data_IF_452823064594
#
_entry.id   IF_452823064594
#
_cell.length_a   1.000
_cell.length_b   1.000
_cell.length_c   1.000
_cell.angle_alpha   90.00
_cell.angle_beta   90.00
_cell.angle_gamma   90.00
#
_symmetry.space_group_name_H-M   'P 1'
#
loop_
_entity.id
_entity.type
_entity.pdbx_description
1 polymer ?
#
# COMPACT_ATOMS: atom_id res chain seq x y z
N UNK A 1 -20.32 -39.93 -8.03
CA UNK A 1 -20.91 -39.75 -9.26
C UNK A 1 -19.79 -39.58 -10.26
N UNK A 2 -20.11 -37.98 -11.01
CA UNK A 2 -18.64 -37.22 -11.56
C UNK A 2 -18.53 -35.92 -10.32
N UNK A 3 -17.16 -35.38 -10.17
CA UNK A 3 -17.47 -34.35 -9.66
C UNK A 3 -16.35 -33.01 -10.59
N UNK A 4 -16.62 -32.43 -10.96
CA UNK A 4 -16.48 -31.16 -11.92
C UNK A 4 -15.96 -30.01 -10.98
N UNK A 5 -15.01 -28.84 -11.98
CA UNK A 5 -14.72 -27.93 -11.36
C UNK A 5 -14.03 -27.06 -12.41
N UNK A 6 -13.31 -25.20 -12.09
CA UNK A 6 -13.32 -24.68 -12.82
C UNK A 6 -11.89 -24.02 -12.50
N UNK A 7 -10.99 -23.82 -13.06
CA UNK A 7 -9.51 -23.18 -13.27
C UNK A 7 -9.64 -21.70 -13.48
N UNK A 8 -9.64 -20.27 -13.13
CA UNK A 8 -8.88 -19.37 -14.32
C UNK A 8 -8.04 -18.37 -13.46
N UNK A 9 -7.79 -17.94 -13.86
CA UNK A 9 -6.62 -16.53 -14.15
C UNK A 9 -7.42 -15.12 -13.68
N UNK A 10 -7.46 -14.91 -12.37
CA UNK A 10 -8.23 -13.67 -11.67
C UNK A 10 -6.99 -12.45 -11.94
N UNK A 11 -7.36 -11.56 -12.98
CA UNK A 11 -6.37 -10.69 -13.17
C UNK A 11 -6.26 -9.15 -12.37
N UNK A 12 -7.33 -9.09 -11.83
CA UNK A 12 -7.70 -8.24 -10.93
C UNK A 12 -7.85 -8.42 -9.26
N UNK A 13 -8.07 -9.75 -9.33
CA UNK A 13 -7.66 -10.39 -7.95
C UNK A 13 -9.18 -10.08 -7.18
N UNK A 14 -10.64 -9.71 -8.07
CA UNK A 14 -11.42 -9.43 -6.96
C UNK A 14 -12.31 -10.92 -6.90
N UNK A 15 -11.79 -12.07 -7.19
CA UNK A 15 -12.61 -13.22 -6.67
C UNK A 15 -13.50 -13.74 -7.59
N UNK A 16 -13.93 -13.12 -8.54
CA UNK A 16 -14.89 -13.56 -9.55
C UNK A 16 -14.07 -13.57 -10.99
N UNK A 17 -14.68 -14.46 -11.99
CA UNK A 17 -14.28 -14.80 -13.26
C UNK A 17 -14.94 -13.35 -14.15
N UNK A 18 -14.00 -12.67 -14.59
CA UNK A 18 -14.64 -11.48 -15.49
C UNK A 18 -14.63 -12.01 -16.88
N UNK A 19 -15.30 -10.63 -17.66
CA UNK A 19 -15.19 -10.95 -18.95
C UNK A 19 -14.22 -10.45 -19.20
N UNK A 20 -13.62 -11.48 -20.19
CA UNK A 20 -11.56 -11.61 -20.72
C UNK A 20 -10.66 -12.09 -19.80
N UNK A 21 -10.97 -12.74 -18.13
CA UNK A 21 -9.90 -13.13 -17.74
C UNK A 21 -9.41 -14.39 -18.29
N UNK A 22 -8.61 -15.28 -18.30
CA UNK A 22 -7.85 -16.68 -19.14
C UNK A 22 -8.43 -17.63 -18.21
N UNK A 23 -9.01 -18.70 -18.86
CA UNK A 23 -8.73 -20.11 -18.42
C UNK A 23 -7.52 -20.70 -18.06
N UNK A 24 -7.12 -21.58 -17.18
CA UNK A 24 -6.37 -22.24 -16.71
C UNK A 24 -6.23 -23.08 -17.15
N UNK A 25 -5.83 -23.98 -18.05
CA UNK A 25 -5.72 -25.04 -19.25
C UNK A 25 -4.47 -26.06 -18.43
N UNK A 26 -4.64 -27.12 -18.63
CA UNK A 26 -3.00 -28.24 -18.23
C UNK A 26 -2.64 -28.07 -16.86
N UNK A 27 -3.60 -27.57 -15.92
CA UNK A 27 -3.45 -27.57 -14.49
C UNK A 27 -3.95 -28.56 -14.22
N UNK A 28 -3.12 -29.93 -13.30
CA UNK A 28 -3.48 -30.81 -12.91
C UNK A 28 -4.08 -30.96 -11.74
N UNK A 29 -5.65 -31.83 -11.34
CA UNK A 29 -5.97 -31.78 -9.91
C UNK A 29 -6.02 -33.32 -9.42
N UNK A 30 -5.23 -33.05 -8.30
CA UNK A 30 -5.91 -34.63 -7.36
C UNK A 30 -6.66 -34.85 -6.71
N UNK A 31 -7.80 -35.62 -7.36
CA UNK A 31 -9.21 -36.02 -6.64
C UNK A 31 -8.80 -37.55 -5.98
N UNK A 32 -9.69 -37.58 -5.10
CA UNK A 32 -9.29 -38.59 -3.96
C UNK A 32 -10.94 -38.68 -3.11
N UNK A 33 -11.40 -40.00 -3.80
CA UNK A 33 -12.88 -40.87 -3.59
C UNK A 33 -13.00 -41.43 -2.02
N UNK A 34 -14.28 -41.55 -1.52
CA UNK A 34 -14.59 -41.96 -0.68
C UNK A 34 -14.03 -43.62 0.05
N UNK A 35 -13.35 -43.93 -1.09
CA UNK A 35 -12.76 -45.42 -0.73
C UNK A 35 -11.24 -44.79 -0.19
N UNK A 36 -10.80 -43.27 -0.54
CA UNK A 36 -9.51 -43.10 -0.28
C UNK A 36 -8.55 -43.49 -1.76
N UNK A 37 -9.16 -43.90 -3.05
CA UNK A 37 -8.71 -43.89 -4.45
C UNK A 37 -7.95 -42.45 -5.02
N UNK A 38 -7.08 -42.50 -5.46
CA UNK A 38 -6.90 -41.25 -6.05
C UNK A 38 -6.54 -41.00 -7.98
N UNK A 39 -7.07 -40.31 -8.17
CA UNK A 39 -6.64 -39.86 -9.19
C UNK A 39 -6.09 -38.55 -9.66
N UNK A 40 -5.25 -38.16 -10.88
CA UNK A 40 -5.22 -37.13 -11.38
C UNK A 40 -6.18 -36.53 -12.32
N UNK A 41 -6.41 -35.52 -13.10
CA UNK A 41 -7.35 -34.97 -13.58
C UNK A 41 -6.85 -33.79 -14.18
N UNK A 42 -6.84 -33.35 -15.79
CA UNK A 42 -6.03 -31.82 -16.25
C UNK A 42 -7.15 -30.95 -16.21
N UNK A 43 -7.48 -29.64 -16.05
CA UNK A 43 -8.08 -28.66 -16.98
C UNK A 43 -8.19 -28.94 -18.30
N UNK A 44 -9.07 -28.62 -19.03
CA UNK A 44 -8.78 -28.48 -20.14
C UNK A 44 -8.70 -27.33 -21.09
N UNK A 45 -9.10 -26.66 -22.03
CA UNK A 45 -9.17 -25.59 -22.62
C UNK A 45 -9.73 -23.97 -22.26
N UNK A 46 -10.75 -24.70 -21.78
CA UNK A 46 -11.75 -23.83 -20.43
C UNK A 46 -11.73 -23.90 -19.57
N UNK A 47 -9.97 -24.33 -19.08
CA UNK A 47 -9.99 -24.85 -17.36
C UNK A 47 -10.88 -25.55 -16.65
N UNK A 48 -11.95 -25.93 -17.34
CA UNK A 48 -12.94 -26.74 -16.68
C UNK A 48 -12.21 -28.62 -16.88
N UNK A 49 -12.16 -29.30 -15.55
CA UNK A 49 -11.96 -30.66 -14.98
C UNK A 49 -13.14 -31.28 -14.44
N UNK A 50 -12.33 -32.88 -14.99
CA UNK A 50 -13.94 -33.57 -14.32
C UNK A 50 -13.24 -34.66 -13.96
N UNK A 51 -13.76 -35.69 -13.10
CA UNK A 51 -13.48 -36.71 -12.21
C UNK A 51 -14.74 -38.04 -12.14
N UNK A 52 -14.32 -39.31 -12.19
CA UNK A 52 -15.45 -40.09 -11.85
C UNK A 52 -15.10 -40.54 -10.71
N UNK A 53 -15.73 -40.92 -9.53
CA UNK A 53 -15.83 -40.97 -8.24
C UNK A 53 -16.47 -41.95 -7.07
N UNK A 54 -16.14 -42.85 -6.70
CA UNK A 54 -17.14 -43.22 -5.88
C UNK A 54 -18.10 -42.59 -5.34
N UNK A 55 -19.51 -42.45 -4.66
CA UNK A 55 -20.81 -42.16 -4.13
C UNK A 55 -19.59 -42.12 -2.24
N UNK A 56 -19.65 -40.49 -2.31
CA UNK A 56 -19.32 -40.35 -0.77
C UNK A 56 -18.62 -39.01 -0.72
N UNK A 57 -17.62 -39.16 0.37
CA UNK A 57 -17.08 -37.76 0.58
C UNK A 57 -15.93 -37.85 -0.80
N UNK A 58 -15.52 -36.57 -0.97
CA UNK A 58 -14.57 -36.68 -2.35
C UNK A 58 -13.84 -35.32 -1.74
N UNK A 59 -12.44 -35.19 -2.02
CA UNK A 59 -11.56 -33.67 -1.96
C UNK A 59 -11.04 -33.81 -3.52
N UNK A 60 -11.01 -32.01 -3.67
CA UNK A 60 -10.12 -32.39 -5.03
C UNK A 60 -8.90 -31.39 -4.52
N UNK A 61 -7.67 -31.61 -5.05
CA UNK A 61 -6.77 -31.04 -4.93
C UNK A 61 -5.79 -29.94 -6.07
N UNK A 62 -5.69 -29.05 -6.78
CA UNK A 62 -4.83 -28.27 -7.13
C UNK A 62 -3.40 -29.02 -6.96
N UNK A 63 -2.68 -29.56 -7.91
CA UNK A 63 -1.32 -30.08 -7.87
C UNK A 63 -0.56 -28.47 -7.89
N UNK A 64 -0.08 -27.92 -7.27
CA UNK A 64 0.59 -27.02 -7.20
C UNK A 64 2.25 -27.03 -7.66
N UNK A 65 2.84 -28.16 -7.59
CA UNK A 65 3.87 -28.75 -8.30
C UNK A 65 3.63 -29.18 -9.65
N UNK A 66 2.59 -29.02 -10.41
CA UNK A 66 2.67 -28.68 -11.76
C UNK A 66 2.91 -28.01 -12.39
N UNK A 67 4.16 -28.33 -13.56
CA UNK A 67 4.57 -27.35 -14.40
C UNK A 67 3.97 -26.06 -15.55
N UNK A 68 2.80 -26.22 -15.02
CA UNK A 68 1.69 -25.25 -15.75
C UNK A 68 0.70 -24.94 -14.69
N UNK A 69 1.02 -24.81 -13.58
CA UNK A 69 0.47 -24.24 -11.87
C UNK A 69 1.06 -22.89 -11.66
N UNK A 70 0.33 -21.83 -11.95
CA UNK A 70 0.72 -20.16 -11.91
C UNK A 70 1.38 -20.04 -10.75
N UNK A 71 2.98 -20.92 -10.68
CA UNK A 71 3.85 -20.65 -9.62
C UNK A 71 3.85 -19.33 -9.16
N UNK A 72 3.43 -18.60 -7.88
CA UNK A 72 3.74 -17.37 -7.32
C UNK A 72 2.49 -16.60 -7.38
N UNK A 73 1.39 -17.24 -7.65
CA UNK A 73 -0.22 -16.39 -8.02
C UNK A 73 -0.98 -16.38 -6.23
N UNK A 74 -1.86 -16.16 -5.97
CA UNK A 74 -2.42 -16.07 -4.74
C UNK A 74 -3.68 -16.63 -5.18
N UNK A 75 -4.70 -17.29 -4.40
CA UNK A 75 -5.78 -17.45 -4.79
C UNK A 75 -6.85 -16.43 -4.53
N UNK A 76 -7.71 -16.31 -5.27
CA UNK A 76 -9.07 -15.48 -5.04
C UNK A 76 -10.59 -15.46 -5.00
N UNK A 77 -10.24 -16.74 -5.17
CA UNK A 77 -11.96 -17.64 -5.58
C UNK A 77 -11.51 -19.43 -4.93
N UNK A 78 -12.49 -19.64 -4.34
CA UNK A 78 -12.81 -21.40 -4.06
C UNK A 78 -12.03 -21.46 -2.52
N UNK A 79 -11.97 -22.76 -2.45
CA UNK A 79 -10.52 -23.24 -1.33
C UNK A 79 -10.27 -24.14 -2.08
N UNK A 80 -8.64 -24.28 -1.76
CA UNK A 80 -8.27 -25.49 -2.77
C UNK A 80 -6.95 -26.21 -1.26
N UNK A 81 -7.04 -27.33 -0.96
CA UNK A 81 -8.34 -28.25 -1.51
C UNK A 81 -9.45 -28.27 -1.09
N UNK A 82 -10.27 -28.44 -2.31
CA UNK A 82 -12.10 -28.63 -2.02
C UNK A 82 -12.50 -29.50 -1.68
N UNK A 83 -13.43 -29.65 -1.02
CA UNK A 83 -14.30 -31.10 0.07
C UNK A 83 -15.83 -31.20 -0.72
N UNK A 84 -16.39 -32.06 -1.12
CA UNK A 84 -17.29 -32.35 -1.51
C UNK A 84 -17.90 -33.63 -1.56
N UNK A 85 -19.43 -33.97 -1.10
CA UNK A 85 -19.85 -35.36 -1.86
C UNK A 85 -20.55 -35.48 -2.59
N UNK A 86 -19.55 -36.40 -3.17
CA UNK A 86 -20.29 -37.06 -4.90
C UNK A 86 -21.30 -38.03 -4.35
N UNK A 87 -22.64 -37.92 -5.37
CA UNK A 87 -23.91 -38.60 -5.58
C UNK A 87 -23.75 -39.83 -6.70
N UNK A 88 -24.26 -40.57 -6.52
CA UNK A 88 -24.56 -42.58 -7.56
C UNK A 88 -25.24 -40.96 -9.06
N UNK A 89 -24.66 -40.81 -9.90
CA UNK A 89 -25.31 -40.89 -10.84
C UNK A 89 -25.74 -39.75 -11.40
N UNK A 90 -25.11 -38.64 -10.59
CA UNK A 90 -24.91 -37.46 -10.45
C UNK A 90 -23.40 -36.50 -10.93
N UNK A 91 -23.60 -35.29 -11.52
CA UNK A 91 -22.60 -34.62 -11.59
C UNK A 91 -22.41 -33.74 -9.95
N UNK A 92 -21.67 -33.13 -9.39
CA UNK A 92 -21.33 -32.59 -8.42
C UNK A 92 -20.13 -31.52 -9.01
N UNK A 93 -20.46 -30.09 -8.81
CA UNK A 93 -20.16 -29.02 -9.00
C UNK A 93 -18.95 -29.20 -7.43
N UNK A 94 -18.08 -28.76 -7.53
CA UNK A 94 -16.80 -28.40 -6.65
C UNK A 94 -16.48 -27.33 -6.47
N UNK A 95 -16.83 -25.97 -7.76
CA UNK A 95 -16.71 -24.89 -7.72
C UNK A 95 -15.23 -23.89 -8.39
N UNK A 96 -15.38 -23.10 -8.35
CA UNK A 96 -14.04 -22.40 -8.97
C UNK A 96 -12.86 -22.36 -8.25
N UNK A 97 -11.76 -22.27 -8.32
CA UNK A 97 -10.60 -21.79 -7.78
C UNK A 97 -10.04 -20.62 -9.11
N UNK A 98 -10.01 -19.62 -8.81
CA UNK A 98 -9.68 -18.08 -9.55
C UNK A 98 -7.61 -18.30 -8.88
N UNK A 99 -6.86 -17.59 -9.53
CA UNK A 99 -5.62 -17.12 -9.02
C UNK A 99 -5.10 -16.19 -9.65
N UNK A 100 -4.78 -15.09 -8.88
CA UNK A 100 -4.21 -13.55 -9.15
C UNK A 100 -2.33 -13.60 -9.23
N UNK A 101 -2.00 -12.55 -10.16
CA UNK A 101 -0.37 -12.38 -9.36
C UNK A 101 -0.32 -11.12 -8.91
N UNK A 102 0.07 -11.37 -7.61
CA UNK A 102 0.12 -9.97 -7.16
C UNK A 102 0.92 -9.41 -7.45
N UNK A 103 0.80 -7.80 -7.24
CA UNK A 103 1.52 -6.36 -7.44
C UNK A 103 2.34 -6.21 -5.83
N UNK A 104 3.38 -5.38 -6.25
CA UNK A 104 4.03 -4.75 -5.03
C UNK A 104 4.09 -3.35 -5.20
N UNK A 105 3.50 -2.96 -3.85
CA UNK A 105 3.33 -1.18 -3.89
C UNK A 105 4.73 -0.80 -2.56
N UNK A 106 5.99 -0.06 -3.00
CA UNK A 106 6.33 0.60 -2.02
C UNK A 106 6.59 1.48 -1.80
N UNK A 107 7.59 2.33 -0.48
CA UNK A 107 7.84 3.71 -0.91
C UNK A 107 8.67 4.13 0.41
N UNK A 108 8.95 5.58 0.17
CA UNK A 108 9.77 5.81 1.83
C UNK A 108 9.54 7.04 2.18
N UNK A 109 9.92 6.73 3.95
CA UNK A 109 9.86 8.03 4.94
C UNK A 109 11.01 8.58 5.13
N UNK A 110 11.25 9.99 5.56
CA UNK A 110 12.54 10.26 5.88
C UNK A 110 12.39 11.68 6.86
N UNK A 111 13.17 12.58 7.27
CA UNK A 111 13.14 13.18 8.56
C UNK A 111 13.80 14.85 7.40
N UNK A 112 13.06 15.13 6.66
CA UNK A 112 13.35 16.34 5.91
C UNK A 112 13.71 17.31 7.51
N UNK A 113 15.13 17.95 7.51
CA UNK A 113 15.97 18.07 8.26
C UNK A 113 15.54 20.09 8.14
N UNK A 114 16.14 20.11 7.17
CA UNK A 114 16.11 22.42 6.63
C UNK A 114 14.82 22.65 5.80
N UNK A 115 14.01 21.54 5.56
CA UNK A 115 12.31 21.65 5.29
C UNK A 115 12.25 22.21 3.38
N UNK A 116 13.50 21.47 2.56
CA UNK A 116 13.50 22.01 1.35
C UNK A 116 12.26 20.89 0.43
N UNK A 117 12.28 19.53 0.92
CA UNK A 117 11.04 18.63 0.12
C UNK A 117 11.63 17.74 -0.41
N UNK A 118 13.33 17.64 -0.37
CA UNK A 118 13.70 16.28 -0.73
C UNK A 118 14.53 15.94 0.03
N UNK A 119 14.85 14.39 0.24
CA UNK A 119 15.97 14.10 0.60
C UNK A 119 17.17 14.28 0.48
N UNK A 120 18.38 14.85 1.54
CA UNK A 120 19.57 15.15 1.39
C UNK A 120 20.55 14.25 1.91
N UNK A 121 21.93 14.59 1.24
CA UNK A 121 22.88 13.74 2.43
C UNK A 121 22.56 13.69 3.85
N UNK A 122 22.52 13.09 4.66
CA UNK A 122 22.43 12.89 6.21
C UNK A 122 21.29 13.45 7.04
N UNK A 123 20.09 13.64 6.21
CA UNK A 123 18.73 13.58 6.52
C UNK A 123 18.23 11.90 6.78
N UNK A 124 18.15 11.75 8.16
CA UNK A 124 17.93 10.41 8.49
C UNK A 124 16.17 9.47 7.58
N UNK A 125 16.45 8.49 7.73
CA UNK A 125 15.55 7.66 7.45
C UNK A 125 14.41 7.86 8.52
N UNK A 126 13.30 7.22 8.41
CA UNK A 126 12.22 7.01 9.29
C UNK A 126 11.94 5.93 9.67
N UNK A 127 12.60 4.78 10.43
CA UNK A 127 12.24 3.43 10.69
C UNK A 127 10.69 3.53 11.93
N UNK A 128 10.09 2.35 11.38
CA UNK A 128 9.64 1.38 12.45
C UNK A 128 8.24 2.30 12.24
N UNK A 129 7.80 2.98 11.03
CA UNK A 129 6.67 3.87 11.19
C UNK A 129 5.83 2.79 10.50
N UNK A 130 4.33 2.63 10.81
CA UNK A 130 3.23 2.17 10.07
C UNK A 130 2.39 3.16 9.55
N UNK A 131 2.00 2.14 8.10
CA UNK A 131 1.44 2.43 6.79
C UNK A 131 0.75 1.73 6.59
N UNK A 132 -0.66 2.23 6.53
CA UNK A 132 -2.16 1.67 6.07
C UNK A 132 -2.46 1.68 5.00
N UNK A 133 -2.03 0.06 4.08
CA UNK A 133 -2.08 0.32 2.54
C UNK A 133 -3.48 -0.48 2.14
N UNK A 134 -4.31 0.26 1.34
CA UNK A 134 -5.43 -0.45 1.07
C UNK A 134 -5.77 -1.04 -0.76
N UNK A 135 -5.58 -1.74 -0.78
CA UNK A 135 -6.08 -2.67 -2.33
C UNK A 135 -7.07 -2.16 -2.99
N UNK A 136 -6.79 -2.50 -4.30
CA UNK A 136 -8.33 -2.07 -5.19
C UNK A 136 -9.22 -3.14 -5.28
N UNK A 137 -9.28 -4.11 -4.07
CA UNK A 137 -10.74 -5.13 -3.58
C UNK A 137 -10.95 -4.42 -2.19
N UNK A 138 -10.10 -3.41 -1.84
CA UNK A 138 -10.75 -2.10 0.06
C UNK A 138 -10.06 -3.35 0.71
N UNK A 139 -8.79 -4.52 0.44
CA UNK A 139 -8.22 -5.41 1.87
C UNK A 139 -7.30 -4.38 2.44
N UNK A 140 -6.73 -4.41 4.13
CA UNK A 140 -6.54 -3.44 3.89
C UNK A 140 -5.15 -4.13 4.98
N UNK A 141 -3.87 -3.34 4.91
CA UNK A 141 -2.82 -4.24 5.73
C UNK A 141 -2.01 -3.48 6.14
N UNK A 142 -1.48 -3.41 7.27
CA UNK A 142 -0.47 -2.43 8.00
C UNK A 142 1.34 -3.13 7.66
N UNK A 143 2.02 -2.23 7.01
CA UNK A 143 3.01 -3.16 6.98
C UNK A 143 4.20 -1.64 7.87
N UNK A 144 5.74 -1.99 8.30
CA UNK A 144 5.89 -1.04 8.61
C UNK A 144 7.34 -0.77 7.89
N UNK A 145 7.88 0.73 8.04
CA UNK A 145 8.94 0.84 7.40
C UNK A 145 10.55 0.65 8.28
N UNK A 146 11.26 -0.07 7.81
CA UNK A 146 12.41 -0.68 8.02
C UNK A 146 13.61 0.56 8.02
N UNK A 147 15.24 -0.03 8.62
CA UNK A 147 15.92 0.87 9.16
C UNK A 147 16.26 1.83 8.02
N UNK A 148 15.96 1.80 7.06
CA UNK A 148 16.38 2.58 5.76
C UNK A 148 15.25 3.25 5.15
N UNK A 149 14.10 3.34 5.93
CA UNK A 149 13.02 3.89 5.98
C UNK A 149 11.81 3.90 4.66
N UNK A 150 12.38 2.70 4.20
CA UNK A 150 11.31 1.64 2.90
C UNK A 150 10.04 0.88 3.75
N UNK A 151 9.43 0.89 3.06
CA UNK A 151 7.76 -0.05 3.23
C UNK A 151 7.65 -0.33 1.97
N UNK A 152 7.01 -1.77 2.35
CA UNK A 152 6.54 -2.84 0.92
C UNK A 152 4.97 -3.06 1.10
N UNK A 153 4.54 -3.65 0.44
CA UNK A 153 3.02 -4.41 0.60
C UNK A 153 2.84 -4.97 -0.69
N UNK A 154 2.52 -6.31 -0.41
CA UNK A 154 2.13 -7.09 -1.93
C UNK A 154 0.54 -7.12 -1.75
N UNK A 155 -0.50 -6.59 -2.97
CA UNK A 155 -1.57 -6.26 -3.11
C UNK A 155 -1.96 -7.12 -4.45
N UNK A 156 -3.82 -6.77 -4.41
CA UNK A 156 -3.99 -7.32 -5.46
C UNK A 156 -3.97 -5.73 -6.72
N UNK A 157 -3.92 -6.39 -8.05
CA UNK A 157 -3.66 -5.07 -9.10
C UNK A 157 -4.87 -4.14 -9.20
N UNK A 158 -4.62 -3.31 -9.29
CA UNK A 158 -5.48 -1.88 -9.32
C UNK A 158 -5.46 -0.69 -8.25
N UNK A 159 -5.65 0.12 -8.25
CA UNK A 159 -5.91 1.00 -7.56
C UNK A 159 -5.74 0.81 -6.12
N UNK A 160 -4.25 1.37 -5.48
CA UNK A 160 -4.06 1.32 -3.98
C UNK A 160 -3.60 2.57 -3.24
N UNK A 161 -4.01 3.07 -1.66
CA UNK A 161 -3.98 3.44 -1.81
C UNK A 161 -2.72 3.17 -0.09
N UNK A 162 -1.94 4.31 -0.11
CA UNK A 162 -1.02 4.01 1.19
C UNK A 162 -1.12 5.23 2.00
N UNK A 163 -1.21 4.68 3.27
CA UNK A 163 -1.64 5.69 4.24
C UNK A 163 -0.77 5.94 5.57
N UNK A 164 0.05 7.11 6.12
CA UNK A 164 0.63 6.99 7.01
C UNK A 164 0.14 7.02 8.22
N UNK A 165 0.54 6.00 9.46
CA UNK A 165 -0.35 6.08 10.61
C UNK A 165 0.21 7.28 11.26
N UNK A 166 -0.21 8.36 10.93
CA UNK A 166 -0.17 9.45 12.77
C UNK A 166 -0.53 9.14 13.88
N UNK A 167 -1.03 8.24 14.24
CA UNK A 167 -1.28 7.62 15.52
C UNK A 167 0.34 6.66 15.88
N UNK A 168 0.62 6.38 14.94
CA UNK A 168 1.99 5.64 15.40
C UNK A 168 2.99 6.18 16.45
N UNK A 169 3.25 5.41 17.32
CA UNK A 169 4.11 6.32 18.52
C UNK A 169 5.29 6.49 18.13
N UNK A 170 6.04 6.03 16.95
CA UNK A 170 7.23 6.45 15.82
C UNK A 170 7.04 8.05 15.34
N UNK A 171 6.14 7.69 14.63
CA UNK A 171 5.03 8.78 13.68
C UNK A 171 6.20 10.53 14.58
N UNK A 172 6.49 11.15 13.76
CA UNK A 172 7.04 12.24 14.37
C UNK A 172 5.95 13.50 14.35
N UNK A 173 5.40 13.20 15.40
CA UNK A 173 4.41 14.10 16.04
C UNK A 173 4.40 15.52 15.90
N UNK A 174 4.13 16.19 15.31
CA UNK A 174 4.04 17.86 14.99
C UNK A 174 4.89 18.82 13.94
N UNK A 175 5.48 17.70 13.44
CA UNK A 175 6.15 17.15 12.32
C UNK A 175 5.29 17.97 10.85
N UNK A 176 5.31 18.61 9.65
CA UNK A 176 4.83 19.15 8.53
C UNK A 176 5.58 18.31 7.50
N UNK A 177 4.75 17.32 6.43
CA UNK A 177 5.08 17.03 5.45
C UNK A 177 5.88 18.11 4.25
N UNK A 178 6.58 17.90 3.67
CA UNK A 178 7.55 18.58 2.68
C UNK A 178 7.58 17.70 1.61
N UNK A 179 7.97 16.49 1.41
CA UNK A 179 7.96 15.93 0.14
C UNK A 179 6.29 14.99 0.32
N UNK A 180 6.11 14.33 -0.88
CA UNK A 180 4.26 13.31 -1.67
C UNK A 180 3.46 13.77 -1.18
N UNK A 181 2.48 13.31 -0.92
CA UNK A 181 0.96 13.50 -0.62
C UNK A 181 0.56 11.90 0.40
N UNK A 182 0.10 12.41 1.57
CA UNK A 182 -0.20 11.12 2.20
C UNK A 182 -1.92 11.63 2.64
N UNK A 183 -2.84 10.76 2.37
CA UNK A 183 -2.54 9.47 1.40
C UNK A 183 -2.26 9.70 0.13
N UNK A 184 -1.14 8.91 -0.46
CA UNK A 184 -0.99 8.14 -1.98
C UNK A 184 -1.61 7.60 -2.31
N UNK A 185 -2.11 7.18 -3.64
CA UNK A 185 -2.65 6.43 -4.30
C UNK A 185 -1.83 6.50 -5.49
N UNK A 186 -1.33 5.05 -5.88
CA UNK A 186 -1.07 4.85 -7.03
C UNK A 186 -1.80 3.45 -7.94
N UNK A 187 -1.30 3.12 -9.08
CA UNK A 187 -2.17 2.16 -9.29
C UNK A 187 -1.04 0.76 -9.02
N UNK A 188 -1.40 -0.41 -8.40
CA UNK A 188 -0.01 -1.54 -8.07
C UNK A 188 -0.25 -2.75 -9.66
N UNK A 189 0.53 -3.07 -10.63
CA UNK A 189 0.82 -3.87 -11.53
C UNK A 189 1.22 -5.13 -11.42
N UNK A 190 0.00 -6.35 -11.91
CA UNK A 190 0.35 -7.92 -11.29
C UNK A 190 2.10 -8.24 -11.59
N UNK A 191 2.69 -8.57 -10.69
CA UNK A 191 3.62 -8.82 -10.84
C UNK A 191 5.19 -7.81 -11.55
N UNK A 192 4.53 -7.11 -10.49
CA UNK A 192 5.13 -5.34 -10.81
C UNK A 192 5.60 -4.80 -9.22
N UNK A 193 6.62 -3.99 -9.05
CA UNK A 193 6.83 -3.28 -8.22
C UNK A 193 6.42 -2.05 -8.35
N UNK A 194 6.00 -1.09 -8.01
CA UNK A 194 5.39 0.02 -7.68
C UNK A 194 5.67 1.17 -6.80
N UNK A 195 6.35 2.41 -7.35
CA UNK A 195 6.54 3.22 -6.27
C UNK A 195 5.80 4.15 -6.62
N UNK A 196 5.08 4.45 -4.81
CA UNK A 196 4.63 5.34 -4.21
C UNK A 196 4.93 7.03 -3.43
N UNK A 197 6.38 6.52 -3.87
CA UNK A 197 7.72 8.12 -3.95
C UNK A 197 7.45 8.07 -2.29
N UNK A 198 7.78 9.08 -2.31
CA UNK A 198 8.98 9.48 -0.59
C UNK A 198 7.35 10.30 -0.04
N UNK A 199 7.43 10.29 1.19
CA UNK A 199 6.95 11.39 2.35
C UNK A 199 8.52 11.52 3.39
N UNK A 200 8.46 13.22 2.67
CA UNK A 200 9.17 13.87 4.07
C UNK A 200 8.40 15.02 4.88
N UNK A 201 9.33 14.58 6.59
CA UNK A 201 8.60 15.41 7.14
C UNK A 201 9.88 16.41 8.01
N UNK A 202 9.62 17.73 7.81
CA UNK A 202 9.89 18.61 8.84
C UNK A 202 9.86 19.02 10.09
N UNK A 203 10.42 19.69 11.12
CA UNK A 203 10.32 20.07 12.52
C UNK A 203 9.88 21.56 12.39
N UNK A 204 8.54 21.97 12.09
CA UNK A 204 8.46 23.05 12.61
C UNK A 204 8.75 24.06 13.69
N UNK A 205 9.80 25.09 13.86
CA UNK A 205 10.18 25.72 15.02
C UNK A 205 10.19 27.30 14.82
N UNK A 206 9.10 27.63 14.30
CA UNK A 206 8.93 29.26 13.86
C UNK A 206 9.24 30.09 15.31
N UNK A 207 9.61 30.45 14.97
CA UNK A 207 10.37 32.12 16.15
C UNK A 207 11.13 33.51 15.81
N UNK A 208 10.46 34.49 16.27
CA UNK A 208 10.65 35.99 15.97
C UNK A 208 11.23 36.94 17.20
N UNK A 209 12.13 37.60 16.67
CA UNK A 209 12.38 38.17 17.86
C UNK A 209 12.23 40.07 17.08
N UNK A 210 11.39 40.87 17.74
CA UNK A 210 11.40 42.13 17.40
C UNK A 210 12.26 43.02 18.32
N UNK A 211 13.37 44.00 17.78
CA UNK A 211 13.67 45.01 18.82
C UNK A 211 13.01 46.54 18.37
N UNK A 212 12.43 47.39 19.04
CA UNK A 212 11.98 48.39 19.14
C UNK A 212 13.01 49.75 19.56
N UNK A 213 13.83 50.75 18.38
CA UNK A 213 14.50 51.45 19.06
C UNK A 213 13.88 52.95 18.80
N UNK A 214 13.94 53.56 19.84
CA UNK A 214 13.72 55.60 19.76
C UNK A 214 14.73 56.17 19.95
N UNK A 215 14.75 57.47 19.15
CA UNK A 215 15.26 58.27 19.57
C UNK A 215 14.57 60.14 19.37
N UNK A 216 14.71 60.47 20.47
CA UNK A 216 14.15 61.64 20.64
C UNK A 216 15.19 62.84 19.71
N UNK A 217 14.46 63.50 19.00
CA UNK A 217 14.84 64.23 18.13
C UNK A 217 14.81 65.74 18.76
N UNK A 218 15.90 66.48 19.41
CA UNK A 218 16.23 67.35 20.18
C UNK A 218 16.06 68.51 19.39
N UNK A 219 16.16 68.64 17.78
CA UNK A 219 16.31 69.78 16.83
C UNK A 219 17.55 70.58 17.41
N UNK A 220 17.44 72.20 16.87
CA UNK A 220 18.79 72.77 16.73
C UNK A 220 19.22 73.71 18.55
N UNK A 221 18.05 73.07 19.43
CA UNK A 221 18.09 74.09 20.42
C UNK A 221 18.86 72.85 21.47
N UNK A 222 18.90 71.71 21.07
CA UNK A 222 19.27 70.51 21.74
C UNK A 222 18.81 70.26 23.15
N UNK A 223 17.89 70.47 23.22
CA UNK A 223 16.41 70.45 24.24
C UNK A 223 15.07 70.05 24.35
N UNK A 224 15.00 68.92 24.90
CA UNK A 224 13.63 68.24 25.07
C UNK A 224 12.34 69.04 25.23
N UNK A 225 11.86 69.89 24.03
CA UNK A 225 10.55 70.22 23.98
C UNK A 225 9.42 69.52 23.65
N UNK A 226 8.38 70.49 24.08
CA UNK A 226 7.04 69.90 23.32
C UNK A 226 6.85 69.91 21.98
N UNK A 227 6.50 69.73 20.95
CA UNK A 227 6.75 69.25 19.81
C UNK A 227 7.42 68.68 19.00
N UNK A 228 8.77 67.98 19.70
CA UNK A 228 10.02 67.05 19.40
C UNK A 228 9.54 65.73 18.33
N UNK A 229 10.10 65.58 17.59
CA UNK A 229 9.44 63.97 16.74
C UNK A 229 10.61 62.70 17.89
N UNK A 230 9.97 61.61 18.09
CA UNK A 230 10.44 60.41 18.27
C UNK A 230 10.74 59.64 17.00
N UNK A 231 11.89 59.05 16.83
CA UNK A 231 11.75 58.25 15.48
C UNK A 231 11.56 56.73 16.07
N UNK A 232 11.02 56.36 15.75
CA UNK A 232 10.92 54.84 15.91
C UNK A 232 11.77 53.39 14.74
N UNK A 233 12.48 52.74 15.17
CA UNK A 233 13.13 51.84 14.00
C UNK A 233 12.39 50.63 14.71
N UNK A 234 12.05 49.60 13.75
CA UNK A 234 11.71 47.86 13.89
C UNK A 234 12.62 47.39 13.24
N UNK A 235 13.40 46.50 14.12
CA UNK A 235 14.06 45.31 13.72
C UNK A 235 13.44 43.80 13.69
N UNK A 236 13.20 43.39 12.60
CA UNK A 236 12.13 41.97 12.90
C UNK A 236 13.40 40.85 12.24
N UNK A 237 13.75 39.81 13.24
CA UNK A 237 14.43 38.91 13.00
C UNK A 237 13.76 37.58 13.27
N UNK A 238 14.10 36.81 11.79
CA UNK A 238 13.22 35.35 11.87
C UNK A 238 14.50 34.76 13.15
N UNK A 239 14.20 33.90 14.05
CA UNK A 239 14.86 33.28 14.94
C UNK A 239 14.58 31.84 14.83
N UNK A 240 13.57 31.48 14.05
CA UNK A 240 13.47 29.92 14.19
C UNK A 240 14.00 29.50 12.58
N UNK A 241 13.76 28.40 12.11
CA UNK A 241 13.63 27.67 11.37
C UNK A 241 12.65 27.52 9.81
N UNK A 242 11.41 28.08 10.39
CA UNK A 242 10.40 28.42 9.37
C UNK A 242 10.49 30.16 8.17
N UNK A 243 10.23 30.41 6.96
CA UNK A 243 10.53 31.49 6.65
C UNK A 243 9.56 32.02 6.92
N UNK A 244 10.12 33.61 6.58
CA UNK A 244 8.96 34.71 6.91
C UNK A 244 8.41 35.02 5.69
N UNK A 245 7.27 35.69 5.81
CA UNK A 245 6.87 35.45 4.40
C UNK A 245 6.17 37.22 4.91
N UNK A 246 6.61 37.99 3.69
CA UNK A 246 5.47 39.53 3.87
C UNK A 246 3.95 39.35 4.12
N UNK A 247 2.87 40.08 5.04
CA UNK A 247 1.89 40.24 4.35
C UNK A 247 1.48 40.44 3.59
N UNK A 248 0.39 39.78 2.78
CA UNK A 248 -0.56 40.10 1.29
C UNK A 248 -1.54 41.02 1.93
#
# INVERSE_FOLDING_TARGET
>A
GTVSGHLYLDTDGDGVQDEGEPDLENVDVVVTDSNGDTQTVTTNSDGDWSATVAPGETTADVDENDPQYPTGFTQTEGDDPTTVTAVAGTDVDAGNDGYFNPGTVSGHLYLDTDGDGVQDEGEPDLENVDVVVTDSNGDTQTVTTNSDGDWSATVAPGETTADVDENDPQYPTGFTQTEGDDPTTVTAVAGTDVDAGNDGYFNPNPDIELVKTGTLDLGENGVANPGDVINYEFKVTNTGNVTLDTLS
#
